data_IF_000634276417
#
_entry.id   IF_000634276417
#
_cell.length_a   1.000
_cell.length_b   1.000
_cell.length_c   1.000
_cell.angle_alpha   90.00
_cell.angle_beta   90.00
_cell.angle_gamma   90.00
#
_symmetry.space_group_name_H-M   'P 1'
#
loop_
_entity.id
_entity.type
_entity.pdbx_description
1 polymer ?
#
# COMPACT_ATOMS: atom_id res chain seq x y z
N UNK A 1 20.56 -15.98 4.17
CA UNK A 1 20.35 -16.31 2.71
C UNK A 1 18.95 -14.94 2.46
N UNK A 2 18.86 -14.78 3.70
CA UNK A 2 17.32 -14.32 3.61
C UNK A 2 17.87 -12.32 3.47
N UNK A 3 19.04 -12.04 4.24
CA UNK A 3 19.46 -10.55 3.86
C UNK A 3 20.01 -10.50 2.65
N UNK A 4 20.57 -11.51 1.87
CA UNK A 4 20.64 -11.56 0.39
C UNK A 4 19.39 -10.73 -0.58
N UNK A 5 18.29 -11.65 -0.20
CA UNK A 5 17.44 -11.70 -0.63
C UNK A 5 16.42 -10.03 -0.87
N UNK A 6 16.56 -9.65 0.75
CA UNK A 6 16.53 -7.82 0.79
C UNK A 6 17.06 -7.32 0.47
N UNK A 7 18.49 -7.08 0.15
CA UNK A 7 19.43 -6.42 -0.48
C UNK A 7 19.30 -6.67 -1.91
N UNK A 8 18.74 -8.01 -2.60
CA UNK A 8 18.92 -7.87 -4.02
C UNK A 8 17.17 -7.51 -3.99
N UNK A 9 16.28 -7.47 -3.32
CA UNK A 9 15.07 -6.76 -3.65
C UNK A 9 14.79 -5.19 -3.58
N UNK A 10 15.50 -4.36 -2.38
CA UNK A 10 16.13 -3.29 -2.78
C UNK A 10 16.61 -2.80 -3.64
N UNK A 11 17.53 -3.13 -4.59
CA UNK A 11 18.08 -2.66 -5.92
C UNK A 11 17.52 -3.00 -6.68
N UNK A 12 16.82 -3.90 -7.17
CA UNK A 12 15.86 -4.16 -8.20
C UNK A 12 14.56 -3.28 -7.86
N UNK A 13 14.23 -2.91 -6.60
CA UNK A 13 12.74 -2.06 -6.54
C UNK A 13 13.32 -0.87 -7.20
N UNK A 14 14.98 -0.17 -6.65
CA UNK A 14 15.19 0.92 -6.91
C UNK A 14 15.67 1.43 -8.26
N UNK A 15 15.86 -0.33 -9.07
CA UNK A 15 15.81 0.24 -10.83
C UNK A 15 14.29 0.26 -11.02
N UNK A 16 12.82 -0.10 -10.70
CA UNK A 16 11.81 -0.01 -11.10
C UNK A 16 11.04 0.91 -10.52
N UNK A 17 11.58 2.10 -10.31
CA UNK A 17 10.58 2.72 -9.13
C UNK A 17 9.64 3.36 -10.54
N UNK A 18 10.00 3.54 -11.29
CA UNK A 18 9.10 3.44 -12.80
C UNK A 18 7.64 2.95 -12.62
N UNK A 19 7.72 1.84 -12.50
CA UNK A 19 6.84 0.96 -12.42
C UNK A 19 6.11 0.46 -11.17
N UNK A 20 6.43 1.41 -10.36
CA UNK A 20 5.77 1.64 -8.86
C UNK A 20 5.26 2.48 -8.69
N UNK A 21 5.12 3.50 -9.60
CA UNK A 21 4.08 5.14 -9.92
C UNK A 21 2.73 4.71 -9.48
N UNK A 22 2.43 3.82 -9.78
CA UNK A 22 1.27 3.58 -10.35
C UNK A 22 0.44 2.74 -8.71
N UNK A 23 0.94 1.61 -8.55
CA UNK A 23 1.02 1.34 -6.65
C UNK A 23 0.91 1.93 -5.79
N UNK A 24 1.96 3.13 -5.76
CA UNK A 24 2.19 4.16 -4.82
C UNK A 24 1.43 5.29 -4.72
N UNK A 25 0.72 5.91 -6.61
CA UNK A 25 -0.53 6.68 -6.48
C UNK A 25 -1.76 6.15 -5.51
N UNK A 26 -2.09 5.31 -5.78
CA UNK A 26 -3.58 4.21 -5.57
C UNK A 26 -3.73 4.42 -4.13
N UNK A 27 -2.38 3.44 -3.54
CA UNK A 27 -1.85 3.56 -2.13
C UNK A 27 -2.35 4.59 -1.63
N UNK A 28 -1.40 5.78 -1.88
CA UNK A 28 -1.70 7.42 -1.29
C UNK A 28 -2.63 8.00 -1.56
N UNK A 29 -3.63 7.67 -2.79
CA UNK A 29 -4.80 8.31 -2.88
C UNK A 29 -5.85 7.18 -1.66
N UNK A 30 -5.85 6.27 -1.26
CA UNK A 30 -6.44 5.57 -0.32
C UNK A 30 -6.43 5.81 1.46
N UNK A 31 -4.96 5.92 1.43
CA UNK A 31 -4.15 6.44 2.56
C UNK A 31 -4.69 7.88 3.51
N UNK A 32 -4.46 8.78 2.16
CA UNK A 32 -5.06 10.26 2.13
C UNK A 32 -6.68 9.97 2.96
N UNK A 33 -7.34 9.55 2.23
CA UNK A 33 -8.90 9.14 2.69
C UNK A 33 -9.17 8.78 4.13
N UNK A 34 -8.18 7.21 4.27
CA UNK A 34 -8.10 7.54 5.96
C UNK A 34 -7.59 8.19 6.79
N UNK A 35 -6.26 8.99 6.81
CA UNK A 35 -5.66 10.06 7.26
C UNK A 35 -6.65 11.33 7.58
N UNK A 36 -7.34 12.11 6.44
CA UNK A 36 -8.62 12.75 6.60
C UNK A 36 -9.49 12.68 7.51
N UNK A 37 -10.30 11.19 7.22
CA UNK A 37 -11.38 10.79 7.66
C UNK A 37 -10.72 10.94 9.24
N UNK A 38 -9.28 10.89 9.77
CA UNK A 38 -9.50 10.31 11.29
C UNK A 38 -9.23 11.67 11.66
N UNK A 39 -8.46 12.55 10.88
CA UNK A 39 -8.62 13.60 11.46
C UNK A 39 -9.93 14.79 11.55
N UNK A 40 -10.06 14.10 10.96
CA UNK A 40 -12.12 15.37 11.13
C UNK A 40 -13.23 14.19 11.76
N UNK A 41 -12.39 13.52 12.42
CA UNK A 41 -13.45 12.70 13.02
C UNK A 41 -14.13 13.06 14.33
N UNK A 42 -14.01 13.82 14.95
CA UNK A 42 -14.12 14.81 16.11
C UNK A 42 -15.82 15.49 15.80
N UNK A 43 -14.62 16.19 14.11
CA UNK A 43 -15.71 16.82 13.46
C UNK A 43 -17.26 16.61 13.13
N UNK A 44 -16.77 15.61 12.16
CA UNK A 44 -17.99 14.46 12.11
C UNK A 44 -19.01 13.71 13.22
N UNK A 45 -18.39 13.81 14.44
CA UNK A 45 -18.99 13.25 15.70
C UNK A 45 -20.18 14.17 16.38
N UNK A 46 -19.29 15.99 16.31
CA UNK A 46 -20.16 16.76 16.89
C UNK A 46 -20.97 17.05 16.02
N UNK A 47 -20.75 17.07 14.47
CA UNK A 47 -22.24 17.59 13.42
C UNK A 47 -23.10 16.41 13.77
N UNK A 48 -22.56 15.20 13.57
CA UNK A 48 -23.62 14.15 13.67
C UNK A 48 -24.78 14.19 14.93
N UNK A 49 -23.85 14.39 15.74
CA UNK A 49 -24.97 14.96 17.36
C UNK A 49 -25.99 15.40 17.16
N UNK A 50 -26.17 16.22 16.08
CA UNK A 50 -27.85 17.28 15.99
C UNK A 50 -28.58 15.84 15.50
N UNK A 51 -27.80 14.82 14.37
CA UNK A 51 -28.88 13.87 13.57
C UNK A 51 -29.50 12.83 14.73
N UNK A 52 -28.72 12.67 15.99
CA UNK A 52 -29.24 11.17 16.89
C UNK A 52 -28.12 10.37 16.51
N UNK A 53 -27.81 10.28 15.25
CA UNK A 53 -26.95 8.84 15.11
C UNK A 53 -25.26 8.93 14.78
N UNK A 54 -24.37 9.58 15.64
CA UNK A 54 -23.46 10.08 15.53
C UNK A 54 -22.15 8.52 15.32
N UNK A 55 -22.48 8.05 15.97
CA UNK A 55 -21.56 6.64 16.55
C UNK A 55 -21.57 5.89 14.98
N UNK A 56 -23.10 5.85 14.46
CA UNK A 56 -23.10 5.11 13.19
C UNK A 56 -22.39 5.80 11.70
N UNK A 57 -22.72 7.05 12.06
CA UNK A 57 -22.20 7.73 10.70
C UNK A 57 -21.02 8.05 10.93
N UNK A 58 -19.98 7.74 12.10
CA UNK A 58 -18.66 7.59 12.28
C UNK A 58 -18.17 6.28 11.78
N UNK A 59 -18.82 5.58 12.35
CA UNK A 59 -18.43 4.34 11.85
C UNK A 59 -18.61 3.42 10.38
N UNK A 60 -19.87 4.43 9.89
CA UNK A 60 -19.63 4.21 8.54
C UNK A 60 -18.47 4.95 7.48
N UNK A 61 -18.44 5.77 7.98
CA UNK A 61 -17.23 7.18 7.26
C UNK A 61 -16.23 5.98 7.06
N UNK A 62 -15.70 5.98 8.83
CA UNK A 62 -14.30 5.12 8.32
C UNK A 62 -14.30 3.50 7.78
N UNK A 63 -15.09 3.29 8.03
CA UNK A 63 -15.65 2.59 6.82
C UNK A 63 -15.44 2.06 5.42
N UNK A 64 -15.71 3.49 5.17
CA UNK A 64 -15.81 3.36 3.40
C UNK A 64 -14.23 3.95 3.62
N UNK A 65 -13.72 5.26 4.08
CA UNK A 65 -12.34 5.44 4.10
C UNK A 65 -11.21 3.89 3.96
N UNK A 66 -11.77 2.68 4.77
CA UNK A 66 -10.77 1.53 5.14
C UNK A 66 -10.63 0.77 3.18
N UNK A 67 -12.08 1.16 2.82
CA UNK A 67 -12.34 0.08 1.67
C UNK A 67 -11.71 0.75 0.95
N UNK A 68 -12.13 1.92 0.52
CA UNK A 68 -11.28 3.35 -0.18
C UNK A 68 -9.27 2.71 -0.28
N UNK A 69 -9.11 2.88 0.66
CA UNK A 69 -7.84 1.54 1.27
C UNK A 69 -7.52 0.63 0.32
N UNK A 70 -8.35 -0.11 0.98
CA UNK A 70 -8.37 -1.59 0.29
C UNK A 70 -8.07 -1.62 -1.21
N UNK A 71 -8.90 -0.85 -1.95
CA UNK A 71 -8.87 -0.77 -3.66
C UNK A 71 -7.41 -0.47 -3.65
N UNK A 72 -6.84 1.02 -2.83
CA UNK A 72 -5.20 0.94 -3.25
C UNK A 72 -4.58 -0.77 -3.48
N UNK A 73 -4.71 -1.17 -1.99
CA UNK A 73 -4.32 -2.43 -1.95
C UNK A 73 -4.13 -3.24 -2.82
N UNK A 74 -5.45 -3.64 -3.49
CA UNK A 74 -5.88 -4.60 -4.69
C UNK A 74 -4.95 -4.37 -6.07
N UNK A 75 -4.60 -3.07 -6.25
CA UNK A 75 -3.19 -2.45 -7.46
C UNK A 75 -2.88 -2.89 -7.00
N UNK A 76 -1.71 -3.05 -6.18
CA UNK A 76 -0.90 -3.65 -5.58
C UNK A 76 -0.21 -4.72 -5.85
N UNK A 77 -1.39 -5.35 -5.52
CA UNK A 77 -0.80 -6.94 -6.32
C UNK A 77 -1.28 -7.36 -7.74
N UNK A 78 -1.95 -6.66 -8.16
CA UNK A 78 -2.46 -6.73 -9.98
C UNK A 78 -0.74 -6.14 -10.34
N UNK A 79 -0.39 -4.83 -9.88
CA UNK A 79 1.16 -4.51 -10.22
C UNK A 79 1.89 -5.15 -10.03
N UNK A 80 2.02 -6.17 -8.93
CA UNK A 80 2.90 -7.11 -8.77
C UNK A 80 2.71 -8.66 -9.34
N UNK A 81 1.80 -8.68 -9.78
CA UNK A 81 1.15 -10.10 -10.86
C UNK A 81 1.85 -9.80 -12.00
N UNK A 82 1.79 -8.64 -12.47
CA UNK A 82 2.06 -8.06 -13.46
C UNK A 82 4.17 -7.92 -13.75
N UNK A 83 4.14 -7.31 -12.70
CA UNK A 83 5.84 -7.28 -12.59
C UNK A 83 6.45 -8.51 -12.85
N UNK A 84 5.83 -9.46 -11.56
CA UNK A 84 6.41 -10.74 -11.95
C UNK A 84 6.16 -11.59 -13.08
N UNK A 85 5.27 -11.33 -13.63
CA UNK A 85 4.64 -12.21 -14.98
C UNK A 85 5.92 -11.70 -15.87
N UNK A 86 6.55 -10.19 -16.01
CA UNK A 86 7.61 -10.05 -16.85
C UNK A 86 8.81 -10.54 -16.74
N UNK A 87 9.13 -11.26 -15.85
CA UNK A 87 10.33 -11.66 -14.88
C UNK A 87 9.88 -12.83 -14.87
N UNK A 88 9.45 -13.41 -15.57
CA UNK A 88 9.37 -15.51 -15.43
C UNK A 88 11.04 -16.27 -15.98
N UNK A 89 11.38 -15.62 -16.81
CA UNK A 89 12.83 -16.21 -17.16
C UNK A 89 13.88 -15.66 -16.38
N UNK A 90 14.18 -14.83 -15.79
CA UNK A 90 15.09 -14.48 -14.49
C UNK A 90 14.76 -15.15 -13.37
N UNK A 91 13.36 -15.38 -12.98
CA UNK A 91 13.47 -16.57 -11.84
C UNK A 91 13.42 -17.75 -12.33
N UNK A 92 13.29 -18.39 -13.75
CA UNK A 92 13.67 -19.52 -14.16
C UNK A 92 15.40 -19.92 -13.50
N UNK A 93 16.13 -19.06 -14.43
CA UNK A 93 17.22 -19.10 -14.22
C UNK A 93 17.80 -18.82 -12.33
N UNK A 94 17.22 -18.33 -11.61
CA UNK A 94 17.46 -18.44 -9.85
C UNK A 94 16.81 -19.72 -9.68
N UNK A 95 16.34 -20.35 -10.21
CA UNK A 95 15.01 -21.87 -9.87
C UNK A 95 16.78 -22.86 -10.56
N UNK A 96 17.03 -22.51 -11.92
CA UNK A 96 17.78 -23.69 -12.29
C UNK A 96 19.33 -23.78 -11.44
N UNK A 97 19.58 -22.64 -11.14
CA UNK A 97 20.64 -22.73 -9.91
C UNK A 97 20.79 -23.16 -8.42
N UNK A 98 19.34 -23.71 -8.21
CA UNK A 98 19.17 -24.66 -7.29
C UNK A 98 19.04 -23.13 -6.18
N UNK A 99 18.94 -21.94 -6.35
CA UNK A 99 18.70 -20.73 -5.46
C UNK A 99 16.84 -21.24 -4.40
N UNK A 100 16.79 -21.32 -2.95
CA UNK A 100 15.34 -21.82 -2.23
C UNK A 100 14.57 -20.86 -2.78
N UNK A 101 13.31 -21.16 -2.93
CA UNK A 101 12.17 -20.11 -2.86
C UNK A 101 12.23 -19.28 -1.69
N UNK A 102 12.20 -19.08 -0.78
CA UNK A 102 12.19 -17.94 0.44
C UNK A 102 12.80 -16.79 -0.32
N UNK A 103 14.33 -17.01 -0.50
CA UNK A 103 14.98 -16.26 -0.40
C UNK A 103 13.99 -14.70 -2.09
N UNK A 104 13.65 -15.67 -2.85
CA UNK A 104 13.21 -15.24 -3.90
C UNK A 104 12.17 -14.66 -3.71
N UNK A 105 11.09 -15.00 -3.02
CA UNK A 105 10.33 -14.87 -2.26
C UNK A 105 10.55 -13.61 -1.73
N UNK A 106 10.86 -13.42 -0.63
CA UNK A 106 11.63 -12.13 0.14
C UNK A 106 11.91 -10.87 -1.08
N UNK A 107 12.75 -11.73 -1.84
CA UNK A 107 13.14 -10.01 -2.63
C UNK A 107 12.33 -9.52 -3.56
N UNK A 108 11.26 -10.03 -3.77
CA UNK A 108 9.94 -10.03 -4.70
C UNK A 108 8.96 -9.36 -3.96
N UNK A 109 8.99 -9.34 -2.66
CA UNK A 109 8.00 -8.65 -1.60
C UNK A 109 8.30 -7.22 -1.38
N UNK A 110 9.64 -7.50 -1.18
CA UNK A 110 10.33 -5.91 -1.24
C UNK A 110 9.86 -4.83 -1.85
N UNK A 111 9.38 -4.95 -3.07
CA UNK A 111 8.58 -3.58 -4.18
C UNK A 111 7.44 -3.41 -4.18
N UNK A 112 6.31 -4.30 -3.38
CA UNK A 112 5.06 -3.84 -3.23
C UNK A 112 5.18 -3.47 -2.02
N UNK A 113 6.22 -3.72 -0.79
CA UNK A 113 6.43 -3.35 0.39
C UNK A 113 6.85 -1.34 0.57
N UNK A 114 7.95 -1.56 -0.14
CA UNK A 114 8.16 0.00 -0.86
C UNK A 114 7.69 0.75 -1.76
N UNK A 115 6.28 0.04 -2.50
CA UNK A 115 5.16 1.08 -3.00
C UNK A 115 4.52 1.46 -2.00
N UNK A 116 4.19 0.47 -0.97
CA UNK A 116 3.00 0.90 0.21
C UNK A 116 3.66 1.94 1.57
N UNK A 117 4.99 1.76 1.83
CA UNK A 117 5.36 2.73 2.68
C UNK A 117 5.52 3.72 1.50
N UNK A 118 6.19 4.36 0.76
CA UNK A 118 5.78 5.42 -0.36
C UNK A 118 4.76 5.76 -0.61
N UNK A 119 3.26 5.08 -0.72
CA UNK A 119 1.77 5.61 -0.84
C UNK A 119 1.71 6.11 0.32
N UNK A 120 1.81 5.83 1.60
CA UNK A 120 1.46 6.00 2.54
C UNK A 120 2.54 7.52 3.20
N UNK A 121 3.60 7.77 2.93
CA UNK A 121 4.29 9.12 3.54
C UNK A 121 3.79 10.03 2.25
N UNK A 122 3.76 9.27 0.86
CA UNK A 122 2.68 10.47 0.47
C UNK A 122 1.58 11.32 1.10
N UNK A 123 0.52 10.28 1.35
CA UNK A 123 -0.53 10.59 1.80
C UNK A 123 -0.30 11.28 3.05
N UNK A 124 0.40 10.99 3.72
CA UNK A 124 0.63 11.84 4.88
C UNK A 124 1.28 13.00 5.04
N UNK A 125 1.69 13.25 3.55
CA UNK A 125 2.26 14.65 3.34
C UNK A 125 1.26 15.46 2.94
N UNK A 126 0.72 15.25 2.14
CA UNK A 126 -1.04 15.60 1.21
C UNK A 126 -1.98 15.76 2.58
N UNK A 127 -1.99 14.85 3.53
CA UNK A 127 -3.04 15.27 4.82
C UNK A 127 -2.69 16.13 5.53
N UNK A 128 -1.37 16.17 5.30
CA UNK A 128 -0.84 17.96 6.34
C UNK A 128 -1.20 18.80 5.66
N UNK A 129 -0.90 18.84 4.54
CA UNK A 129 -1.09 19.76 3.94
C UNK A 129 -2.59 20.32 3.65
N UNK A 130 -3.22 19.13 3.17
CA UNK A 130 -5.01 19.86 3.21
C UNK A 130 -5.35 20.02 4.56
N UNK A 131 -4.96 19.51 5.56
CA UNK A 131 -5.19 19.72 6.83
C UNK A 131 -4.92 21.36 7.48
N UNK A 132 -3.85 21.76 7.28
CA UNK A 132 -3.29 23.25 7.17
C UNK A 132 -4.77 24.32 6.11
N UNK A 133 -4.18 23.66 4.99
CA UNK A 133 -5.05 24.33 4.03
C UNK A 133 -7.02 24.42 4.61
N UNK A 134 -7.55 23.09 5.00
CA UNK A 134 -8.66 23.81 5.88
C UNK A 134 -8.64 24.09 7.27
N UNK A 135 -7.78 24.39 7.79
CA UNK A 135 -7.58 24.85 8.51
C UNK A 135 -7.47 26.82 8.45
N UNK A 136 -7.14 27.07 7.39
CA UNK A 136 -6.92 28.24 6.94
C UNK A 136 -8.04 28.72 6.11
N UNK A 137 -8.61 28.40 5.65
CA UNK A 137 -9.45 28.66 4.86
C UNK A 137 -10.93 28.05 4.99
N UNK A 138 -11.28 27.85 6.70
CA UNK A 138 -12.50 27.41 7.31
C UNK A 138 -13.24 27.15 6.67
N UNK A 139 -12.89 25.83 5.71
CA UNK A 139 -13.70 25.30 4.56
C UNK A 139 -14.00 23.98 5.50
N UNK A 140 -13.48 23.79 6.88
CA UNK A 140 -13.83 22.54 7.65
C UNK A 140 -14.70 22.87 8.79
N UNK A 141 -15.93 23.23 8.41
CA UNK A 141 -16.71 23.96 9.68
C UNK A 141 -16.52 23.14 11.31
N UNK A 142 -16.06 21.76 11.20
CA UNK A 142 -15.29 21.27 12.47
C UNK A 142 -14.31 21.45 12.58
N UNK A 143 -13.00 21.74 11.81
CA UNK A 143 -11.99 22.00 12.42
C UNK A 143 -11.13 20.28 11.67
N UNK A 144 -9.57 20.32 11.76
CA UNK A 144 -8.68 19.00 11.55
C UNK A 144 -7.95 18.87 12.64
N UNK A 145 -8.35 17.71 13.50
CA UNK A 145 -8.09 17.69 14.80
C UNK A 145 -6.23 17.19 14.49
N UNK A 146 -5.58 17.19 14.74
CA UNK A 146 -4.31 17.23 14.97
C UNK A 146 -3.93 15.80 15.25
N UNK A 147 -4.14 15.48 16.59
CA UNK A 147 -4.23 14.20 16.97
C UNK A 147 -5.08 13.14 16.43
N UNK A 148 -5.99 13.44 15.51
CA UNK A 148 -6.69 12.53 14.74
C UNK A 148 -5.80 11.91 13.11
N UNK A 149 -5.19 13.21 12.64
CA UNK A 149 -4.25 13.18 11.73
C UNK A 149 -3.00 12.01 11.78
N UNK A 150 -2.74 12.32 13.03
CA UNK A 150 -1.29 11.42 13.45
C UNK A 150 -2.29 9.92 13.71
N UNK A 151 -2.68 9.85 14.22
CA UNK A 151 -3.61 8.14 14.37
C UNK A 151 -4.04 7.74 12.78
N UNK A 152 -4.72 8.60 12.04
CA UNK A 152 -5.13 7.99 10.48
C UNK A 152 -3.48 8.20 9.84
N UNK A 153 -2.11 8.44 10.15
CA UNK A 153 -1.39 8.21 9.39
C UNK A 153 -0.49 7.05 9.98
N UNK A 154 -0.62 6.30 11.40
CA UNK A 154 -0.30 5.73 12.44
C UNK A 154 -0.83 4.18 10.93
N UNK A 155 -2.22 4.45 11.19
CA UNK A 155 -3.20 3.49 10.41
C UNK A 155 -3.11 3.04 9.37
N UNK A 156 -3.32 4.19 8.37
CA UNK A 156 -2.86 4.41 6.90
C UNK A 156 -1.23 3.61 6.78
N UNK A 157 -0.36 3.68 7.38
CA UNK A 157 1.39 3.22 7.65
C UNK A 157 0.92 1.43 7.67
N UNK A 158 -0.18 1.43 8.73
CA UNK A 158 0.41 -0.04 8.95
C UNK A 158 -0.90 -0.92 8.43
N UNK A 159 -1.64 -0.30 8.09
CA UNK A 159 -2.79 -1.34 7.03
C UNK A 159 -1.97 -1.22 5.57
N UNK A 160 -1.75 -0.20 5.17
CA UNK A 160 -0.68 -0.32 4.09
C UNK A 160 0.03 -1.21 3.97
N UNK A 161 0.88 -1.35 4.52
CA UNK A 161 2.17 -2.74 4.42
C UNK A 161 1.44 -3.77 5.13
N UNK A 162 0.50 -4.27 5.63
CA UNK A 162 0.05 -5.40 6.20
C UNK A 162 -0.39 -5.81 4.83
N UNK A 163 -1.28 -5.05 4.30
CA UNK A 163 -2.48 -5.51 3.41
C UNK A 163 -1.27 -5.65 2.04
N UNK A 164 -0.34 -4.41 1.59
CA UNK A 164 0.36 -5.08 0.32
C UNK A 164 1.20 -6.46 0.70
N UNK A 165 1.67 -6.87 1.92
CA UNK A 165 2.31 -7.87 2.37
C UNK A 165 1.29 -9.46 2.28
N UNK A 166 0.07 -9.05 2.49
CA UNK A 166 -0.92 -9.95 2.48
C UNK A 166 -1.32 -10.38 0.94
N UNK A 167 -1.74 -9.15 0.26
CA UNK A 167 -2.37 -9.76 -1.45
C UNK A 167 -1.00 -9.81 -2.33
N UNK A 168 0.26 -9.77 -2.08
CA UNK A 168 1.36 -10.17 -2.74
C UNK A 168 2.21 -11.05 -2.75
N UNK A 169 1.92 -11.89 -1.34
CA UNK A 169 2.50 -13.28 -0.82
C UNK A 169 2.02 -13.94 -2.05
N UNK A 170 0.69 -14.58 -2.39
CA UNK A 170 0.45 -15.61 -3.49
C UNK A 170 0.92 -15.12 -4.90
N UNK A 171 0.88 -14.29 -5.21
CA UNK A 171 1.15 -14.07 -6.85
C UNK A 171 2.90 -14.37 -6.42
N UNK A 172 3.89 -13.51 -5.26
CA UNK A 172 4.78 -14.14 -5.62
C UNK A 172 5.63 -15.16 -5.18
N UNK A 173 4.83 -15.90 -4.02
CA UNK A 173 4.74 -16.96 -4.29
C UNK A 173 4.57 -18.26 -5.08
N UNK A 174 3.83 -18.41 -6.28
CA UNK A 174 3.43 -19.02 -7.53
C UNK A 174 4.30 -18.31 -8.33
N UNK A 175 4.97 -17.35 -8.47
CA UNK A 175 6.19 -17.29 -9.20
C UNK A 175 7.47 -17.59 -9.09
N UNK A 176 7.17 -17.42 -7.55
CA UNK A 176 8.88 -18.06 -7.24
C UNK A 176 8.89 -19.57 -7.20
N UNK A 177 7.82 -20.47 -7.17
CA UNK A 177 7.38 -21.96 -6.95
C UNK A 177 7.33 -22.79 -8.94
N UNK A 178 7.39 -21.79 -9.93
CA UNK A 178 7.00 -22.03 -10.95
C UNK A 178 8.52 -22.60 -11.78
N UNK A 179 8.53 -24.13 -11.97
CA UNK A 179 9.66 -24.90 -12.60
C UNK A 179 10.59 -24.25 -13.47
N UNK A 180 11.53 -24.55 -13.59
CA UNK A 180 12.43 -23.90 -14.20
C UNK A 180 12.29 -23.98 -15.82
N UNK A 181 12.27 -25.31 -15.94
CA UNK A 181 11.83 -25.28 -17.41
C UNK A 181 10.96 -24.51 -17.94
N UNK A 182 9.33 -24.49 -17.46
CA UNK A 182 8.47 -23.82 -17.83
C UNK A 182 8.60 -22.32 -18.13
N UNK A 183 9.76 -22.18 -16.55
CA UNK A 183 10.06 -20.47 -16.87
C UNK A 183 11.11 -19.90 -17.76
N UNK A 184 11.56 -21.10 -18.45
CA UNK A 184 12.88 -20.94 -19.31
C UNK A 184 12.20 -21.16 -20.67
N UNK A 185 10.83 -21.83 -20.87
CA UNK A 185 10.41 -22.21 -22.36
C UNK A 185 9.59 -20.89 -22.24
N UNK A 186 8.70 -20.48 -21.16
CA UNK A 186 7.54 -19.87 -21.86
C UNK A 186 7.91 -18.25 -22.22
N UNK A 187 8.78 -18.12 -22.38
CA UNK A 187 9.63 -16.74 -23.18
C UNK A 187 9.80 -16.94 -24.42
N UNK A 188 8.63 -16.60 -25.26
CA UNK A 188 9.05 -16.05 -26.47
C UNK A 188 7.53 -15.45 -27.14
#
# INVERSE_FOLDING_TARGET
>A
MITKGLAYGWLSARRRIGEMVLPVVTTATGAFLVVIVFGMSEGIRAQSASLGHADEINRAVVLIAITVLLVGVVEVAVATTRTVAHRTRELGVLGANGIPRRPVVIALLVEPVVAAVLGAVAAAALAALAGVVLGVTGLAAAGVAGGGLVWGVLTAVGVSIVAALATSIVPTWTAASRPPIRSLTAGG
#
